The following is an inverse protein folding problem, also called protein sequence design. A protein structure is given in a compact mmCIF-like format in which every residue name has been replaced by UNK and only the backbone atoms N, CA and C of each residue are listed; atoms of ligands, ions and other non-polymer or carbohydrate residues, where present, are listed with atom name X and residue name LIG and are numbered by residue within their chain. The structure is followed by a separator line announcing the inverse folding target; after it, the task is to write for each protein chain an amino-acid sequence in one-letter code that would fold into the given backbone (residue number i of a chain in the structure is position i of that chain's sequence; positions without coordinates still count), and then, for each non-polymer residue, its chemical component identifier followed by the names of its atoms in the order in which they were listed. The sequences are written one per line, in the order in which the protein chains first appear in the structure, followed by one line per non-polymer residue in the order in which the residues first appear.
data_IF_565865926588
#
_entry.id   IF_565865926588
#
_cell.length_a   1.000
_cell.length_b   1.000
_cell.length_c   1.000
_cell.angle_alpha   90.00
_cell.angle_beta   90.00
_cell.angle_gamma   90.00
#
_symmetry.space_group_name_H-M   'P 1'
#
loop_
_entity.id
_entity.type
_entity.pdbx_description
1 polymer ?
#
# COMPACT_ATOMS: atom_id res chain seq x y z
N UNK A 1 -0.01 -30.49 -29.32
CA UNK A 1 0.24 -28.99 -29.00
C UNK A 1 0.35 -28.32 -28.26
N UNK A 2 1.52 -27.82 -28.05
CA UNK A 2 1.32 -26.68 -26.87
C UNK A 2 0.70 -25.35 -26.91
N UNK A 3 0.07 -24.61 -25.45
CA UNK A 3 -0.89 -23.77 -25.53
C UNK A 3 -0.47 -22.70 -24.28
N UNK A 4 -0.36 -21.57 -24.53
CA UNK A 4 0.36 -20.61 -23.35
C UNK A 4 -1.20 -20.08 -23.01
N UNK A 5 -1.69 -19.59 -22.13
CA UNK A 5 -3.25 -19.08 -21.54
C UNK A 5 -3.25 -18.51 -20.50
N UNK A 6 -3.88 -17.84 -20.12
CA UNK A 6 -4.10 -16.57 -19.16
C UNK A 6 -5.46 -16.27 -18.70
N UNK A 7 -6.09 -15.65 -17.46
CA UNK A 7 -7.03 -15.53 -17.28
C UNK A 7 -7.85 -14.21 -18.30
N UNK A 8 -9.10 -14.23 -18.18
CA UNK A 8 -10.14 -13.48 -18.26
C UNK A 8 -10.58 -12.25 -18.20
N UNK A 9 -10.75 -11.15 -18.77
CA UNK A 9 -10.04 -10.10 -18.47
C UNK A 9 -8.73 -9.62 -18.33
N UNK A 10 -7.69 -10.18 -19.31
CA UNK A 10 -7.06 -10.16 -19.15
C UNK A 10 -5.63 -8.48 -19.04
N UNK A 11 -5.10 -8.29 -18.28
CA UNK A 11 -4.27 -7.09 -18.12
C UNK A 11 -3.09 -7.31 -18.24
N UNK A 12 -2.04 -6.37 -18.21
CA UNK A 12 -1.11 -6.31 -18.42
C UNK A 12 0.38 -7.49 -18.41
N UNK A 13 0.18 -7.55 -16.93
CA UNK A 13 0.89 -9.03 -16.20
C UNK A 13 0.34 -10.61 -16.77
N UNK A 14 -1.02 -10.62 -16.83
CA UNK A 14 -1.47 -11.80 -17.76
C UNK A 14 -0.85 -11.64 -19.43
N UNK A 15 -0.79 -10.50 -19.83
CA UNK A 15 -0.65 -10.67 -21.34
C UNK A 15 0.37 -10.79 -21.70
N UNK A 16 1.73 -9.57 -20.63
CA UNK A 16 2.84 -10.10 -21.26
C UNK A 16 3.78 -11.66 -20.95
N UNK A 17 2.93 -11.64 -19.69
CA UNK A 17 3.18 -13.57 -19.17
C UNK A 17 2.85 -14.24 -20.32
N UNK A 18 2.08 -14.01 -21.20
CA UNK A 18 1.46 -15.06 -21.81
C UNK A 18 3.00 -14.99 -23.43
N UNK A 19 3.00 -13.69 -23.62
CA UNK A 19 4.04 -13.49 -24.19
C UNK A 19 5.41 -13.87 -23.95
N UNK A 20 5.82 -13.69 -22.73
CA UNK A 20 7.32 -14.32 -21.89
C UNK A 20 7.05 -15.98 -21.82
N UNK A 21 5.60 -16.12 -21.73
CA UNK A 21 5.53 -17.49 -22.43
C UNK A 21 6.31 -18.20 -23.73
N UNK A 22 6.08 -17.53 -24.72
CA UNK A 22 6.36 -18.13 -26.30
C UNK A 22 7.87 -17.94 -26.10
N UNK A 23 8.56 -17.05 -25.59
CA UNK A 23 10.28 -16.82 -25.26
C UNK A 23 11.17 -18.25 -24.54
N UNK A 24 9.99 -18.58 -23.72
CA UNK A 24 10.50 -19.66 -22.71
C UNK A 24 10.15 -21.00 -23.12
N UNK A 25 9.23 -21.11 -24.19
CA UNK A 25 8.40 -22.27 -24.55
C UNK A 25 8.23 -22.26 -26.10
N UNK A 26 9.42 -22.16 -26.83
CA UNK A 26 9.57 -22.16 -28.18
C UNK A 26 8.37 -23.25 -29.19
N UNK A 27 7.67 -22.85 -29.99
CA UNK A 27 6.40 -23.18 -30.39
C UNK A 27 5.04 -23.57 -29.80
N UNK A 28 4.84 -23.37 -28.70
CA UNK A 28 3.33 -23.12 -27.50
C UNK A 28 2.93 -22.11 -28.04
N UNK A 29 1.79 -21.87 -28.61
CA UNK A 29 0.83 -21.01 -29.54
C UNK A 29 -0.16 -19.94 -28.08
N UNK A 30 0.79 -18.82 -28.38
CA UNK A 30 0.08 -18.31 -27.17
C UNK A 30 -1.73 -17.83 -27.50
N UNK A 31 -2.24 -17.85 -26.61
CA UNK A 31 -3.50 -17.93 -27.15
C UNK A 31 -4.14 -16.45 -26.11
N UNK A 32 -5.01 -15.55 -26.31
CA UNK A 32 -5.60 -14.57 -25.24
C UNK A 32 -7.16 -14.77 -25.29
N UNK A 33 -7.52 -14.81 -24.11
CA UNK A 33 -8.96 -14.41 -23.94
C UNK A 33 -9.88 -13.50 -24.93
N UNK A 34 -10.82 -13.61 -25.18
CA UNK A 34 -11.50 -12.09 -26.07
C UNK A 34 -11.80 -10.95 -25.05
N UNK A 35 -12.08 -11.34 -23.73
CA UNK A 35 -11.87 -10.28 -22.50
C UNK A 35 -10.70 -9.48 -22.32
N UNK A 36 -10.54 -8.28 -22.64
CA UNK A 36 -9.42 -8.19 -22.40
C UNK A 36 -9.63 -6.88 -21.61
N UNK A 37 -8.73 -6.31 -20.46
CA UNK A 37 -8.58 -4.74 -20.17
C UNK A 37 -8.08 -3.66 -20.89
N UNK A 38 -9.33 -2.77 -20.55
CA UNK A 38 -8.94 -1.28 -21.60
C UNK A 38 -7.65 -1.17 -22.14
N UNK A 39 -6.46 -1.08 -21.00
CA UNK A 39 -5.01 -0.68 -21.65
C UNK A 39 -4.34 -2.11 -22.54
N UNK A 40 -4.65 -2.84 -22.20
CA UNK A 40 -4.15 -4.14 -23.02
C UNK A 40 -4.63 -3.73 -24.35
N UNK A 41 -5.95 -3.63 -24.40
CA UNK A 41 -7.34 -3.36 -26.08
C UNK A 41 -6.25 -2.31 -26.38
N UNK A 42 -6.04 -0.92 -26.05
CA UNK A 42 -5.45 0.00 -26.58
C UNK A 42 -4.06 -0.03 -26.83
N UNK A 43 -3.17 -0.61 -26.29
CA UNK A 43 -2.12 -1.14 -26.73
C UNK A 43 -1.90 -2.04 -27.51
N UNK A 44 -2.98 -3.36 -28.09
CA UNK A 44 -3.00 -4.40 -29.17
C UNK A 44 -3.38 -3.42 -29.98
N UNK A 45 -4.33 -2.49 -30.04
CA UNK A 45 -4.49 -1.79 -31.24
C UNK A 45 -3.90 -1.08 -31.78
N UNK A 46 -2.91 -0.75 -31.11
CA UNK A 46 -1.45 -0.12 -31.83
C UNK A 46 -0.26 -1.27 -32.28
N UNK A 47 -0.18 -2.13 -31.57
CA UNK A 47 1.07 -3.14 -31.56
C UNK A 47 0.55 -4.53 -31.91
N UNK A 48 -0.54 -5.01 -32.53
CA UNK A 48 -1.15 -6.20 -32.82
C UNK A 48 -0.12 -7.33 -33.69
N UNK A 49 0.44 -6.50 -34.43
CA UNK A 49 1.18 -7.33 -35.67
C UNK A 49 2.71 -7.01 -35.21
N UNK A 50 2.93 -7.17 -33.71
CA UNK A 50 3.88 -7.38 -33.28
C UNK A 50 3.92 -8.64 -32.33
N UNK A 51 2.69 -8.89 -31.79
CA UNK A 51 2.20 -10.36 -30.53
C UNK A 51 1.37 -11.02 -31.81
N UNK A 52 1.99 -12.17 -32.30
CA UNK A 52 1.11 -12.86 -32.81
C UNK A 52 0.31 -14.31 -31.67
N UNK A 53 -0.50 -13.38 -31.45
CA UNK A 53 -1.97 -13.81 -30.83
C UNK A 53 -2.94 -14.78 -30.85
N UNK A 54 -3.23 -15.96 -30.62
CA UNK A 54 -4.81 -16.35 -31.30
C UNK A 54 -6.06 -16.40 -30.32
N UNK A 55 -6.71 -16.22 -30.46
CA UNK A 55 -8.08 -16.64 -29.78
C UNK A 55 -8.80 -18.17 -29.43
N UNK A 56 -9.06 -18.44 -28.21
CA UNK A 56 -9.57 -19.93 -28.21
C UNK A 56 -10.57 -20.28 -29.45
N UNK A 57 -11.12 -19.38 -30.31
CA UNK A 57 -11.59 -20.26 -31.28
C UNK A 57 -11.08 -21.23 -32.61
N UNK A 58 -9.68 -20.48 -32.72
CA UNK A 58 -9.10 -20.40 -33.98
C UNK A 58 -7.85 -22.03 -33.38
N UNK A 59 -7.96 -22.61 -32.57
CA UNK A 59 -7.34 -23.94 -32.41
C UNK A 59 -8.45 -24.62 -31.75
N UNK A 60 -7.91 -26.06 -32.71
CA UNK A 60 -8.43 -27.17 -31.85
C UNK A 60 -7.74 -27.66 -31.04
N UNK A 61 -8.78 -27.53 -29.93
CA UNK A 61 -8.38 -28.16 -27.94
C UNK A 61 -7.82 -29.36 -28.19
N UNK A 62 -8.74 -30.64 -29.00
CA UNK A 62 -8.21 -31.71 -29.38
C UNK A 62 -6.53 -32.36 -29.29
N UNK A 63 -5.91 -31.38 -29.70
CA UNK A 63 -4.62 -31.22 -30.54
C UNK A 63 -4.09 -30.89 -29.02
N UNK A 64 -4.49 -30.40 -27.89
CA UNK A 64 -3.53 -30.08 -27.06
C UNK A 64 -3.20 -31.24 -26.50
N UNK A 65 -1.98 -30.91 -26.08
CA UNK A 65 -1.04 -32.06 -24.78
C UNK A 65 -0.47 -31.31 -23.78
N UNK A 66 -0.27 -30.11 -24.16
CA UNK A 66 0.35 -29.52 -22.91
C UNK A 66 -0.16 -27.71 -22.94
N UNK A 67 -0.40 -27.08 -21.77
CA UNK A 67 -0.88 -26.27 -21.20
C UNK A 67 0.24 -25.19 -20.35
N UNK A 68 0.76 -24.06 -20.69
CA UNK A 68 1.15 -23.52 -19.82
C UNK A 68 0.28 -22.35 -19.48
N UNK A 69 0.01 -22.12 -18.25
CA UNK A 69 -0.93 -21.19 -17.52
C UNK A 69 -0.31 -20.47 -16.39
N UNK A 70 -0.20 -19.09 -16.71
CA UNK A 70 0.23 -18.01 -16.36
C UNK A 70 -1.23 -16.86 -15.64
N UNK A 71 -0.67 -16.26 -14.86
CA UNK A 71 -1.27 -15.54 -13.77
C UNK A 71 -2.55 -15.79 -13.55
N UNK A 72 -2.85 -17.21 -13.17
CA UNK A 72 -3.90 -17.71 -12.32
C UNK A 72 -4.10 -18.94 -11.78
N UNK A 73 -4.39 -19.52 -10.71
CA UNK A 73 -4.20 -20.86 -10.90
C UNK A 73 -5.97 -21.89 -10.40
N UNK A 74 -6.69 -20.45 -11.85
CA UNK A 74 -7.69 -21.25 -11.15
C UNK A 74 -8.41 -21.40 -12.69
N UNK A 75 -9.30 -22.72 -12.53
CA UNK A 75 -10.02 -22.90 -14.22
C UNK A 75 -11.17 -21.96 -14.64
N UNK A 76 -11.67 -21.32 -13.24
CA UNK A 76 -12.95 -20.63 -13.57
C UNK A 76 -12.76 -19.27 -13.83
N UNK A 77 -10.97 -18.77 -14.09
CA UNK A 77 -10.92 -17.80 -14.68
C UNK A 77 -10.06 -17.75 -16.04
N UNK A 78 -10.15 -19.23 -16.78
CA UNK A 78 -9.87 -19.52 -18.13
C UNK A 78 -11.15 -19.38 -18.68
N UNK A 79 -11.05 -18.73 -20.07
CA UNK A 79 -12.20 -18.83 -21.07
C UNK A 79 -12.14 -19.82 -21.34
N UNK A 80 -13.28 -20.56 -21.55
CA UNK A 80 -13.39 -21.70 -22.37
C UNK A 80 -12.46 -22.79 -22.47
N UNK A 81 -11.95 -23.05 -21.24
CA UNK A 81 -11.00 -24.26 -21.17
C UNK A 81 -12.21 -25.64 -20.18
N UNK A 82 -13.28 -25.47 -20.46
CA UNK A 82 -13.83 -26.58 -19.67
C UNK A 82 -13.87 -27.98 -20.48
N UNK A 83 -14.04 -27.88 -21.53
CA UNK A 83 -13.12 -29.05 -22.50
C UNK A 83 -12.64 -29.88 -22.49
N UNK A 84 -11.16 -29.22 -22.53
CA UNK A 84 -9.58 -29.66 -22.05
C UNK A 84 -10.10 -29.93 -20.38
N UNK A 85 -10.53 -28.97 -19.62
CA UNK A 85 -10.89 -29.77 -18.35
C UNK A 85 -11.29 -30.97 -17.56
N UNK A 86 -12.32 -31.42 -18.29
CA UNK A 86 -13.32 -32.51 -18.74
C UNK A 86 -12.65 -34.10 -19.39
N UNK A 87 -12.19 -33.24 -20.91
CA UNK A 87 -12.30 -34.17 -21.44
C UNK A 87 -10.63 -35.06 -21.42
N UNK A 88 -9.60 -34.29 -21.10
CA UNK A 88 -8.09 -34.76 -20.93
C UNK A 88 -7.56 -34.97 -20.16
N UNK A 89 -7.48 -36.35 -19.45
CA UNK A 89 -7.29 -36.49 -17.98
C UNK A 89 -5.97 -36.88 -18.20
N UNK A 90 -4.48 -36.81 -19.50
CA UNK A 90 -3.60 -36.84 -19.65
C UNK A 90 -3.08 -35.14 -20.23
N UNK A 91 -4.02 -34.38 -20.06
CA UNK A 91 -3.37 -32.91 -19.96
C UNK A 91 -2.17 -32.46 -18.90
N UNK A 92 -0.97 -31.93 -19.56
CA UNK A 92 0.32 -31.44 -18.47
C UNK A 92 -0.16 -29.77 -18.73
N UNK A 93 -0.22 -29.44 -17.03
CA UNK A 93 -0.14 -28.19 -16.89
C UNK A 93 0.87 -27.83 -16.27
N UNK A 94 1.05 -26.49 -16.65
CA UNK A 94 2.67 -25.62 -16.35
C UNK A 94 2.05 -24.37 -15.74
N UNK A 95 1.96 -24.65 -14.46
CA UNK A 95 1.59 -22.80 -13.99
C UNK A 95 2.79 -21.56 -13.49
N UNK A 96 2.42 -20.47 -13.85
CA UNK A 96 2.90 -18.98 -12.77
C UNK A 96 2.26 -18.27 -12.78
N UNK A 97 2.75 -18.39 -12.01
CA UNK A 97 1.92 -17.55 -10.95
C UNK A 97 2.14 -16.65 -9.25
N UNK A 98 2.13 -15.81 -9.02
CA UNK A 98 2.27 -14.89 -8.19
C UNK A 98 1.09 -14.73 -7.16
N UNK A 99 0.03 -15.02 -7.45
CA UNK A 99 -1.43 -15.14 -6.25
C UNK A 99 -1.32 -16.03 -5.25
N UNK A 100 -1.57 -15.38 -4.09
CA UNK A 100 -1.63 -16.63 -2.68
C UNK A 100 -3.00 -17.39 -2.93
N UNK A 101 -3.94 -17.02 -3.49
CA UNK A 101 -4.99 -18.27 -4.08
C UNK A 101 -5.11 -19.73 -3.91
N UNK A 102 -6.32 -20.39 -3.46
CA UNK A 102 -6.20 -21.47 -3.67
C UNK A 102 -6.01 -22.05 -5.38
N UNK A 103 -5.08 -22.96 -5.64
CA UNK A 103 -5.35 -23.62 -7.02
C UNK A 103 -5.70 -24.58 -7.29
N UNK A 104 -6.70 -24.99 -8.25
CA UNK A 104 -7.43 -25.64 -8.46
C UNK A 104 -6.98 -26.35 -9.76
N UNK A 105 -6.03 -25.94 -10.63
CA UNK A 105 -5.48 -26.39 -11.81
C UNK A 105 -4.70 -27.71 -11.69
N UNK A 106 -4.12 -28.33 -10.14
CA UNK A 106 -3.50 -29.25 -10.50
C UNK A 106 -2.08 -29.74 -11.11
N UNK A 107 -1.19 -28.79 -11.30
CA UNK A 107 -0.12 -28.19 -12.04
C UNK A 107 0.63 -29.67 -12.31
N UNK A 108 1.19 -30.12 -13.41
CA UNK A 108 2.28 -30.91 -13.00
C UNK A 108 3.69 -30.16 -12.52
N UNK A 109 3.97 -29.33 -13.39
CA UNK A 109 5.22 -28.69 -12.72
C UNK A 109 4.41 -26.86 -12.42
N UNK A 110 4.63 -26.06 -11.35
CA UNK A 110 4.84 -24.33 -10.85
C UNK A 110 5.52 -24.00 -10.48
N UNK A 111 5.90 -22.19 -11.04
CA UNK A 111 6.30 -21.62 -10.09
C UNK A 111 5.18 -20.63 -9.69
N UNK A 112 5.51 -20.88 -8.76
CA UNK A 112 4.28 -19.93 -7.63
C UNK A 112 4.80 -19.36 -6.42
N UNK A 113 5.67 -18.28 -6.40
CA UNK A 113 5.89 -17.38 -5.46
C UNK A 113 4.87 -16.40 -4.96
N UNK A 114 5.39 -15.60 -4.01
CA UNK A 114 4.85 -14.38 -3.41
C UNK A 114 5.88 -13.32 -3.67
N UNK A 115 5.33 -12.38 -5.22
CA UNK A 115 6.25 -11.39 -5.62
C UNK A 115 5.44 -10.02 -6.23
N UNK A 116 5.96 -9.49 -6.65
CA UNK A 116 5.40 -8.05 -6.76
C UNK A 116 4.01 -8.55 -8.45
N UNK A 117 4.63 -9.14 -9.59
CA UNK A 117 4.06 -9.63 -10.70
C UNK A 117 4.47 -11.22 -10.96
N UNK A 118 3.55 -11.71 -11.61
CA UNK A 118 3.57 -13.38 -12.32
C UNK A 118 5.16 -12.62 -13.30
N UNK A 119 5.27 -11.94 -14.26
CA UNK A 119 6.27 -11.48 -15.15
C UNK A 119 7.66 -11.15 -14.56
N UNK A 120 7.76 -11.00 -13.35
CA UNK A 120 8.69 -10.98 -12.68
C UNK A 120 9.37 -12.35 -12.50
N UNK A 121 8.99 -13.18 -11.97
CA UNK A 121 9.00 -15.08 -12.70
C UNK A 121 9.44 -15.33 -13.68
N UNK A 122 9.16 -14.85 -14.75
CA UNK A 122 8.93 -15.23 -16.20
C UNK A 122 10.48 -14.82 -16.34
N UNK A 123 10.48 -13.50 -15.91
CA UNK A 123 12.00 -12.53 -16.43
C UNK A 123 13.22 -12.96 -15.52
N UNK A 124 13.00 -13.87 -14.88
CA UNK A 124 13.83 -14.69 -13.59
C UNK A 124 14.04 -15.51 -14.84
N UNK A 125 13.44 -16.35 -15.00
CA UNK A 125 13.12 -18.11 -16.00
C UNK A 125 14.47 -17.08 -16.75
N UNK A 126 13.89 -16.19 -17.65
CA UNK A 126 15.16 -15.57 -19.02
C UNK A 126 15.98 -15.15 -19.25
N UNK A 127 16.07 -14.47 -17.94
CA UNK A 127 17.18 -14.22 -17.63
C UNK A 127 18.73 -15.46 -17.38
N UNK A 128 18.19 -16.41 -16.35
CA UNK A 128 18.74 -17.80 -15.92
C UNK A 128 19.17 -18.62 -17.50
N UNK A 129 18.31 -18.77 -18.67
CA UNK A 129 18.47 -19.03 -19.91
C UNK A 129 18.95 -18.61 -20.68
N UNK A 130 19.39 -17.08 -20.43
CA UNK A 130 20.21 -16.17 -21.52
C UNK A 130 19.55 -15.90 -22.36
N UNK A 131 18.39 -16.00 -22.72
CA UNK A 131 17.10 -15.70 -23.57
C UNK A 131 17.70 -14.08 -23.99
N UNK A 132 17.73 -13.74 -25.39
CA UNK A 132 17.80 -12.39 -25.46
C UNK A 132 16.25 -11.55 -25.96
N UNK A 133 16.02 -10.62 -25.24
CA UNK A 133 14.69 -9.83 -25.75
C UNK A 133 14.49 -8.82 -26.43
N UNK A 134 13.67 -8.81 -27.39
CA UNK A 134 13.44 -7.20 -28.42
C UNK A 134 13.27 -6.70 -27.73
N UNK A 135 13.55 -5.10 -27.76
CA UNK A 135 13.06 -4.02 -27.05
C UNK A 135 11.37 -3.81 -26.96
N UNK A 136 11.05 -3.82 -27.69
CA UNK A 136 9.37 -4.07 -27.27
C UNK A 136 8.74 -5.03 -26.35
N UNK A 137 9.41 -6.22 -26.86
CA UNK A 137 8.80 -7.64 -25.84
C UNK A 137 9.54 -6.92 -23.76
N UNK A 138 10.97 -6.36 -24.14
CA UNK A 138 11.06 -5.75 -22.60
C UNK A 138 10.54 -4.37 -22.01
N UNK A 139 9.66 -3.42 -23.18
CA UNK A 139 8.85 -2.79 -23.01
C UNK A 139 7.64 -3.03 -22.27
N UNK A 140 7.16 -4.45 -22.94
CA UNK A 140 5.72 -4.70 -22.76
C UNK A 140 6.03 -5.65 -20.76
N UNK A 141 7.22 -6.31 -21.15
CA UNK A 141 7.23 -6.94 -19.92
C UNK A 141 7.65 -5.79 -18.37
N UNK A 142 7.81 -4.37 -18.44
CA UNK A 142 8.38 -3.40 -17.83
C UNK A 142 7.27 -2.96 -17.59
N UNK A 143 6.35 -2.55 -18.62
CA UNK A 143 4.99 -1.75 -18.20
C UNK A 143 4.18 -2.91 -17.19
N UNK A 144 3.80 -4.26 -17.73
CA UNK A 144 3.58 -5.34 -16.64
C UNK A 144 3.70 -5.04 -15.60
N UNK A 145 5.52 -5.22 -15.27
CA UNK A 145 6.06 -5.17 -13.94
C UNK A 145 5.45 -3.60 -13.21
N UNK A 146 5.31 -2.93 -13.92
CA UNK A 146 4.99 -1.28 -13.26
C UNK A 146 3.65 -1.41 -13.16
N UNK A 147 2.71 -1.75 -13.70
CA UNK A 147 1.06 -2.03 -13.65
C UNK A 147 1.38 -2.58 -12.27
N UNK A 148 1.61 -3.60 -11.62
CA UNK A 148 1.19 -4.62 -10.91
C UNK A 148 2.12 -4.43 -9.44
N UNK A 149 3.35 -3.46 -9.61
CA UNK A 149 4.11 -2.38 -8.65
C UNK A 149 3.74 -1.60 -8.22
N UNK A 150 2.61 -1.18 -8.70
CA UNK A 150 2.68 0.52 -8.78
C UNK A 150 3.82 1.13 -9.36
N UNK A 151 4.48 1.20 -10.53
CA UNK A 151 5.78 1.55 -10.20
C UNK A 151 6.80 1.43 -9.44
N UNK A 152 7.08 0.06 -8.35
CA UNK A 152 7.34 -0.28 -7.79
C UNK A 152 7.33 0.22 -5.94
N UNK A 153 6.21 0.95 -6.11
CA UNK A 153 5.94 2.06 -4.92
C UNK A 153 4.85 0.68 -4.04
N UNK A 154 4.00 -0.40 -4.30
CA UNK A 154 3.39 -0.74 -3.85
C UNK A 154 4.48 -1.76 -2.74
N UNK A 155 3.65 -2.03 -1.62
CA UNK A 155 4.22 -2.80 -0.34
C UNK A 155 4.24 -4.51 -0.84
N UNK A 156 3.91 -4.75 -1.76
CA UNK A 156 3.99 -6.34 -2.63
C UNK A 156 5.06 -6.23 -2.90
N UNK A 157 5.73 -5.02 -3.48
CA UNK A 157 7.18 -5.02 -4.65
C UNK A 157 8.38 -5.60 -3.54
N UNK A 158 9.00 -6.76 -4.10
CA UNK A 158 9.99 -7.17 -3.57
C UNK A 158 11.35 -6.77 -4.51
N UNK A 159 12.49 -6.95 -4.08
CA UNK A 159 14.04 -6.52 -4.73
C UNK A 159 13.92 -7.39 -5.79
N UNK A 160 13.71 -8.82 -6.08
CA UNK A 160 13.78 -9.40 -7.54
C UNK A 160 12.71 -8.65 -8.44
N UNK A 161 12.06 -7.64 -7.91
CA UNK A 161 11.16 -6.89 -9.17
C UNK A 161 11.69 -5.75 -9.19
N UNK A 162 12.78 -5.27 -8.32
CA UNK A 162 13.72 -4.29 -9.43
C UNK A 162 14.38 -4.58 -9.94
N UNK A 163 14.74 -5.83 -9.35
CA UNK A 163 15.89 -6.45 -10.41
C UNK A 163 15.32 -6.66 -11.88
N UNK A 164 14.49 -7.09 -12.34
CA UNK A 164 13.93 -7.22 -13.29
C UNK A 164 13.82 -6.05 -14.12
N UNK A 165 13.22 -5.42 -13.09
CA UNK A 165 13.29 -3.85 -14.21
C UNK A 165 14.08 -3.23 -14.24
N UNK A 166 15.42 -3.12 -13.86
CA UNK A 166 16.93 -3.19 -14.42
C UNK A 166 17.06 -3.81 -15.45
N UNK A 167 17.17 -5.12 -15.52
CA UNK A 167 17.49 -6.22 -16.57
C UNK A 167 16.71 -5.27 -17.85
N UNK A 168 15.12 -5.46 -17.82
CA UNK A 168 14.53 -4.54 -19.10
C UNK A 168 14.40 -3.82 -19.67
N UNK A 169 15.21 -2.54 -18.57
CA UNK A 169 15.86 -1.32 -19.20
C UNK A 169 17.08 -1.64 -19.49
N UNK A 170 18.11 -2.31 -19.27
CA UNK A 170 19.19 -2.79 -19.83
C UNK A 170 18.95 -3.72 -21.35
N UNK A 171 17.67 -4.47 -21.09
CA UNK A 171 16.98 -4.71 -22.99
C UNK A 171 16.53 -3.92 -23.62
N UNK A 172 16.68 -2.90 -23.26
CA UNK A 172 16.11 -1.26 -23.56
C UNK A 172 14.56 -0.87 -24.08
N UNK A 173 13.88 -1.40 -23.11
CA UNK A 173 12.43 -0.97 -22.62
C UNK A 173 12.39 0.87 -22.79
N UNK A 174 11.46 0.95 -23.69
CA UNK A 174 10.84 2.45 -23.69
C UNK A 174 9.94 3.02 -22.87
N UNK A 175 10.65 3.94 -21.69
CA UNK A 175 9.93 4.54 -21.22
C UNK A 175 8.63 5.43 -21.99
N UNK A 176 9.40 5.85 -22.68
CA UNK A 176 7.85 6.54 -23.31
C UNK A 176 6.65 6.28 -23.93
N UNK A 177 6.74 4.80 -24.59
CA UNK A 177 5.79 4.06 -24.51
C UNK A 177 5.00 3.66 -23.41
N UNK A 178 5.78 3.54 -22.66
CA UNK A 178 5.52 3.03 -21.11
C UNK A 178 4.68 3.99 -19.79
N UNK A 179 5.11 5.64 -20.60
CA UNK A 179 4.00 5.78 -19.95
C UNK A 179 2.70 6.39 -20.19
N UNK A 180 2.72 6.15 -21.80
CA UNK A 180 1.46 6.07 -22.53
C UNK A 180 -0.19 5.53 -21.80
N UNK A 181 0.75 4.21 -21.46
CA UNK A 181 -0.11 3.20 -20.84
C UNK A 181 -0.49 2.55 -19.30
N UNK A 182 0.52 3.39 -18.43
CA UNK A 182 1.06 3.30 -16.88
C UNK A 182 -0.23 4.47 -16.17
N UNK A 183 -0.44 5.46 -17.43
CA UNK A 183 -1.71 6.32 -17.15
C UNK A 183 -2.79 6.57 -17.59
N UNK A 184 -3.48 5.62 -16.49
CA UNK A 184 -4.86 5.39 -17.26
C UNK A 184 -5.65 6.76 -17.52
N UNK A 185 -5.65 6.95 -19.05
CA UNK A 185 -6.23 8.22 -19.72
C UNK A 185 -7.45 8.84 -19.43
N UNK A 186 -7.70 9.87 -18.18
CA UNK A 186 -9.24 9.91 -16.96
C UNK A 186 -10.29 10.43 -18.45
N UNK A 187 -10.65 9.72 -18.75
CA UNK A 187 -12.43 9.63 -19.95
C UNK A 187 -12.81 10.68 -19.02
N UNK A 188 -13.96 11.58 -20.21
CA UNK A 188 -14.37 12.60 -19.50
C UNK A 188 -15.31 12.66 -18.87
N UNK A 189 -15.73 11.26 -18.32
CA UNK A 189 -16.94 11.08 -17.36
C UNK A 189 -15.85 11.07 -16.02
N UNK A 190 -15.14 10.52 -16.02
CA UNK A 190 -14.08 10.42 -14.46
C UNK A 190 -13.28 11.94 -14.61
N UNK A 191 -13.25 12.82 -15.53
CA UNK A 191 -12.69 14.54 -15.30
C UNK A 191 -13.98 15.10 -15.13
N UNK A 192 -14.92 14.89 -15.01
CA UNK A 192 -16.38 15.81 -15.00
C UNK A 192 -16.84 15.23 -13.27
N UNK A 193 -16.63 13.61 -13.20
CA UNK A 193 -16.84 13.68 -11.60
C UNK A 193 -15.94 14.22 -10.47
N UNK A 194 -14.48 14.07 -10.86
CA UNK A 194 -13.17 14.35 -10.20
C UNK A 194 -13.51 15.97 -10.08
N UNK A 195 -14.10 16.73 -11.22
CA UNK A 195 -14.41 18.16 -11.09
C UNK A 195 -15.30 18.50 -10.19
N UNK A 196 -16.71 17.65 -9.83
CA UNK A 196 -17.34 17.93 -9.25
C UNK A 196 -17.29 17.25 -7.73
N UNK A 197 -16.52 16.57 -7.75
CA UNK A 197 -15.92 16.16 -6.24
C UNK A 197 -15.11 17.40 -5.17
N UNK A 198 -14.66 18.47 -6.62
CA UNK A 198 -13.20 18.96 -6.12
C UNK A 198 -13.98 20.08 -5.98
N UNK A 199 -15.41 20.79 -6.44
CA UNK A 199 -15.95 21.84 -6.28
C UNK A 199 -16.71 21.95 -4.94
N UNK A 200 -17.17 20.58 -4.41
CA UNK A 200 -18.14 20.16 -3.54
C UNK A 200 -17.22 19.51 -2.37
N UNK A 201 -16.11 19.59 -2.41
CA UNK A 201 -14.91 19.35 -1.52
C UNK A 201 -14.98 19.82 0.08
N UNK A 202 -14.84 18.90 0.97
CA UNK A 202 -14.96 19.48 2.68
C UNK A 202 -13.74 18.31 3.21
N UNK A 203 -12.96 19.43 3.78
CA UNK A 203 -12.25 18.70 4.48
C UNK A 203 -12.60 18.83 6.28
N UNK A 204 -12.89 17.73 6.70
CA UNK A 204 -13.40 17.77 8.19
C UNK A 204 -12.15 16.95 8.92
N UNK A 205 -11.94 17.29 10.33
CA UNK A 205 -10.81 16.34 11.59
C UNK A 205 -11.84 15.38 12.28
N UNK A 206 -11.44 14.28 12.00
CA UNK A 206 -11.41 13.29 12.90
C UNK A 206 -10.39 12.61 13.49
N UNK A 207 -10.31 12.92 14.95
CA UNK A 207 -9.44 12.39 15.34
C UNK A 207 -8.20 12.51 15.14
N UNK A 208 -8.16 14.15 14.77
CA UNK A 208 -6.43 14.50 14.30
C UNK A 208 -6.53 14.65 12.67
N UNK A 209 -7.18 13.36 12.36
CA UNK A 209 -6.92 13.03 10.71
C UNK A 209 -7.91 14.09 9.66
N UNK A 210 -7.33 14.09 8.72
CA UNK A 210 -8.01 15.38 7.82
C UNK A 210 -8.73 13.96 7.04
N UNK A 211 -10.25 13.63 6.68
CA UNK A 211 -10.60 13.13 6.07
C UNK A 211 -12.05 14.22 5.02
N UNK A 212 -11.96 13.86 3.91
CA UNK A 212 -12.86 14.42 3.19
C UNK A 212 -13.76 13.63 2.61
N UNK A 213 -15.28 13.07 2.74
CA UNK A 213 -16.52 12.46 2.00
C UNK A 213 -17.49 13.25 1.11
N UNK A 214 -17.39 13.03 0.04
CA UNK A 214 -18.10 13.87 -1.31
C UNK A 214 -19.37 12.69 -1.69
N UNK A 215 -20.02 13.09 -2.06
CA UNK A 215 -21.11 12.63 -2.53
C UNK A 215 -21.69 13.10 -4.33
N UNK A 216 -21.49 11.93 -5.02
CA UNK A 216 -21.90 12.29 -6.27
C UNK A 216 -22.85 11.57 -7.10
N UNK A 217 -23.56 12.22 -8.08
CA UNK A 217 -24.66 11.58 -8.70
C UNK A 217 -23.97 11.28 -10.53
N UNK A 218 -23.77 10.22 -10.25
CA UNK A 218 -23.11 9.63 -11.65
C UNK A 218 -24.50 8.41 -13.12
N UNK A 219 -24.15 8.88 -14.32
CA UNK A 219 -25.06 8.48 -15.24
C UNK A 219 -24.53 7.42 -16.41
N UNK A 220 -25.44 6.38 -16.19
CA UNK A 220 -25.03 5.18 -17.09
C UNK A 220 -23.60 4.25 -16.29
N UNK A 221 -23.16 3.34 -16.95
CA UNK A 221 -21.69 2.75 -16.44
C UNK A 221 -21.09 4.03 -16.50
N UNK A 222 -19.96 3.83 -15.21
CA UNK A 222 -18.59 4.82 -14.93
C UNK A 222 -17.63 3.60 -14.82
N UNK A 223 -16.52 3.03 -15.32
CA UNK A 223 -15.29 2.44 -14.74
C UNK A 223 -13.93 3.48 -14.03
N UNK A 224 -13.76 2.66 -13.05
CA UNK A 224 -12.24 3.12 -12.48
C UNK A 224 -12.24 4.83 -11.54
N UNK A 225 -14.05 4.69 -10.84
CA UNK A 225 -14.30 5.54 -10.00
C UNK A 225 -13.13 5.42 -8.69
N UNK A 226 -12.42 4.45 -8.70
CA UNK A 226 -11.79 4.67 -7.06
C UNK A 226 -10.14 5.10 -7.51
N UNK A 227 -9.96 5.10 -8.89
CA UNK A 227 -8.54 6.43 -9.73
C UNK A 227 -9.32 7.56 -9.22
N UNK A 228 -10.45 7.72 -9.04
CA UNK A 228 -11.13 9.20 -9.48
C UNK A 228 -11.17 9.68 -7.90
N UNK A 229 -11.25 8.83 -6.59
CA UNK A 229 -11.28 8.93 -5.35
C UNK A 229 -9.53 8.99 -4.83
N UNK A 230 -8.78 8.30 -5.42
CA UNK A 230 -7.42 8.65 -5.15
C UNK A 230 -6.94 10.09 -5.58
N UNK A 231 -7.07 10.24 -6.65
CA UNK A 231 -6.25 11.34 -7.38
C UNK A 231 -7.68 13.07 -6.62
N UNK A 232 -8.56 12.55 -5.98
CA UNK A 232 -9.37 13.37 -4.86
C UNK A 232 -8.51 13.54 -4.06
N UNK A 233 -8.41 12.19 -2.99
CA UNK A 233 -7.35 12.54 -1.84
C UNK A 233 -6.23 13.28 -2.24
N UNK A 234 -5.60 12.73 -2.92
CA UNK A 234 -4.45 13.28 -3.32
C UNK A 234 -3.99 14.98 -3.60
N UNK A 235 -5.25 15.48 -4.41
CA UNK A 235 -5.25 17.05 -4.64
C UNK A 235 -5.84 17.79 -3.26
N UNK A 236 -6.62 17.08 -2.52
CA UNK A 236 -6.90 17.70 -1.39
C UNK A 236 -5.91 17.13 -0.27
N UNK A 237 -5.05 17.07 -0.18
CA UNK A 237 -4.03 16.60 0.67
C UNK A 237 -4.59 16.03 1.87
N UNK A 238 -5.61 14.71 1.85
CA UNK A 238 -6.22 14.53 3.27
C UNK A 238 -5.92 13.07 3.33
N UNK A 239 -5.78 12.68 4.36
CA UNK A 239 -5.43 11.54 5.15
C UNK A 239 -6.24 10.47 4.85
N UNK A 240 -7.65 10.25 4.17
CA UNK A 240 -8.27 9.64 4.40
C UNK A 240 -9.36 9.96 3.23
N UNK A 241 -10.11 10.14 1.69
CA UNK A 241 -10.67 10.26 1.41
C UNK A 241 -12.02 9.19 1.31
N UNK A 242 -13.22 9.39 0.98
CA UNK A 242 -14.42 8.64 0.15
C UNK A 242 -15.60 9.29 -0.40
N UNK A 243 -15.50 8.40 -1.72
CA UNK A 243 -16.15 8.50 -2.53
C UNK A 243 -17.96 8.09 -2.15
N UNK A 244 -19.14 8.25 -2.26
CA UNK A 244 -20.30 7.76 -2.46
C UNK A 244 -20.98 7.91 -3.71
N UNK A 245 -21.21 6.97 -4.38
CA UNK A 245 -21.24 7.57 -5.92
C UNK A 245 -23.07 7.41 -6.06
N UNK A 246 -23.97 7.37 -6.46
CA UNK A 246 -25.14 7.65 -6.97
C UNK A 246 -25.83 7.03 -8.17
N UNK A 247 -26.06 5.78 -8.46
CA UNK A 247 -26.90 5.92 -10.00
C UNK A 247 -28.24 6.28 -10.09
N UNK A 248 -28.24 7.20 -10.96
CA UNK A 248 -29.54 7.37 -11.37
C UNK A 248 -30.76 6.54 -11.62
N UNK A 249 -30.38 5.49 -12.23
CA UNK A 249 -31.43 4.67 -12.50
C UNK A 249 -31.61 3.03 -11.57
N UNK A 250 -30.74 2.88 -10.69
CA UNK A 250 -31.30 2.07 -10.07
C UNK A 250 -30.83 1.79 -8.02
N UNK A 251 -31.09 3.04 -7.67
CA UNK A 251 -30.75 3.11 -6.45
C UNK A 251 -29.88 1.96 -5.82
N UNK A 252 -28.96 2.26 -6.54
CA UNK A 252 -27.79 1.84 -5.93
C UNK A 252 -26.70 2.86 -5.91
N UNK A 253 -25.70 2.77 -4.74
CA UNK A 253 -24.70 3.50 -4.07
C UNK A 253 -23.74 2.38 -3.47
N UNK A 254 -22.43 3.25 -4.62
CA UNK A 254 -21.13 2.32 -4.89
C UNK A 254 -20.57 3.55 -3.23
N UNK A 255 -19.94 3.20 -2.71
CA UNK A 255 -18.84 3.68 -1.85
C UNK A 255 -17.40 3.24 -1.34
N UNK A 256 -16.30 3.76 -2.07
CA UNK A 256 -15.22 3.62 -2.27
C UNK A 256 -14.49 4.58 -1.15
N UNK A 257 -13.74 4.43 -0.28
CA UNK A 257 -12.42 4.86 0.14
C UNK A 257 -11.06 4.95 -0.41
N UNK A 258 -10.01 5.38 0.21
CA UNK A 258 -8.77 5.78 -0.21
C UNK A 258 -8.16 5.92 1.47
N UNK A 259 -7.01 5.57 1.81
CA UNK A 259 -6.35 6.12 2.81
C UNK A 259 -4.42 6.33 2.88
N UNK A 260 -3.78 6.68 3.04
CA UNK A 260 -2.36 6.89 2.98
C UNK A 260 -1.94 6.70 4.42
N UNK A 261 -3.08 6.32 5.54
CA UNK A 261 -2.84 6.59 7.26
C UNK A 261 -3.42 4.72 7.50
N UNK A 262 -2.16 4.14 8.29
CA UNK A 262 -2.60 3.18 8.50
C UNK A 262 -3.48 3.11 9.97
N UNK A 263 -3.66 4.46 10.12
CA UNK A 263 -5.13 4.75 11.43
C UNK A 263 -6.03 4.87 10.68
N UNK A 264 -6.34 5.13 9.65
CA UNK A 264 -7.93 4.71 9.28
C UNK A 264 -7.83 3.54 8.21
N UNK A 265 -8.39 2.27 8.37
CA UNK A 265 -8.39 0.82 8.14
C UNK A 265 -9.42 1.04 7.12
N UNK A 266 -9.10 1.46 5.51
CA UNK A 266 -10.45 1.38 5.11
C UNK A 266 -11.30 0.09 4.65
N UNK A 267 -10.67 -0.78 4.46
CA UNK A 267 -11.38 -1.82 4.32
C UNK A 267 -11.85 -2.55 5.27
N UNK A 268 -12.21 -2.28 6.50
CA UNK A 268 -12.65 -2.78 7.90
C UNK A 268 -14.04 -1.81 7.60
N UNK A 269 -13.91 -0.41 7.16
CA UNK A 269 -15.00 0.39 7.00
C UNK A 269 -15.70 -0.11 6.34
N UNK A 270 -15.21 -0.23 5.11
CA UNK A 270 -16.51 -1.12 4.43
C UNK A 270 -16.52 -2.49 4.36
N UNK A 271 -16.02 -3.03 4.67
CA UNK A 271 -16.96 -4.61 4.75
C UNK A 271 -17.68 -4.13 6.17
N UNK A 272 -18.03 -3.52 7.50
CA UNK A 272 -19.29 -3.63 7.71
C UNK A 272 -20.88 -3.12 6.79
N UNK A 273 -20.11 -2.52 5.55
CA UNK A 273 -20.88 -2.15 4.62
C UNK A 273 -21.26 -3.33 3.32
N UNK A 274 -20.93 -4.29 3.88
CA UNK A 274 -20.90 -5.68 3.33
C UNK A 274 -20.18 -5.34 1.74
N UNK A 275 -18.85 -4.59 1.60
CA UNK A 275 -18.08 -4.97 0.76
C UNK A 275 -16.51 -5.65 1.26
N UNK A 276 -15.59 -5.03 0.41
CA UNK A 276 -14.37 -5.32 0.52
C UNK A 276 -12.70 -4.41 0.29
N UNK A 277 -11.94 -5.37 0.98
CA UNK A 277 -10.71 -4.38 0.34
C UNK A 277 -9.66 -4.67 1.74
N UNK A 278 -8.64 -3.84 1.55
CA UNK A 278 -7.39 -3.45 2.40
C UNK A 278 -7.25 -2.49 3.18
N UNK A 279 -6.32 -1.94 4.17
CA UNK A 279 -6.60 -1.35 4.76
C UNK A 279 -6.20 0.57 4.10
N UNK A 280 -5.26 0.11 3.48
CA UNK A 280 -5.28 1.37 2.71
C UNK A 280 -6.97 1.93 1.50
N UNK A 281 -7.43 0.56 1.17
CA UNK A 281 -7.95 0.90 0.08
C UNK A 281 -9.56 0.13 0.33
N UNK A 282 -10.79 0.67 0.07
CA UNK A 282 -12.30 -0.58 -0.41
C UNK A 282 -13.04 -0.16 -1.18
N UNK A 283 -14.00 -0.82 -1.11
CA UNK A 283 -15.32 -0.69 -1.77
C UNK A 283 -16.42 -1.69 -1.39
N UNK A 284 -17.69 -0.65 -1.34
CA UNK A 284 -18.84 -1.53 -1.04
C UNK A 284 -19.98 -1.05 -2.02
N UNK A 285 -20.81 -1.69 -2.71
CA UNK A 285 -22.10 -1.81 -3.31
C UNK A 285 -23.25 -1.99 -2.01
N UNK A 286 -23.97 -0.98 -1.88
CA UNK A 286 -25.28 -0.63 -0.83
C UNK A 286 -26.31 -0.49 -2.33
N UNK A 287 -27.60 -1.21 -1.99
CA UNK A 287 -29.04 -0.85 -2.54
C UNK A 287 -29.99 -0.46 -1.66
N UNK A 288 -30.78 0.46 -2.13
CA UNK A 288 -31.65 1.12 -1.43
C UNK A 288 -31.30 2.34 -0.35
N UNK A 289 -30.16 2.51 0.02
CA UNK A 289 -29.62 3.51 0.59
C UNK A 289 -29.59 4.52 0.35
N UNK A 290 -29.61 5.29 1.11
CA UNK A 290 -29.99 7.16 0.89
C UNK A 290 -28.56 7.43 0.90
N UNK A 291 -27.79 8.16 0.26
CA UNK A 291 -25.98 8.81 0.37
C UNK A 291 -25.90 9.20 2.17
N UNK A 292 -27.41 10.00 2.27
CA UNK A 292 -27.21 11.26 3.62
C UNK A 292 -26.49 9.93 4.65
N UNK A 293 -27.89 8.76 4.79
CA UNK A 293 -27.15 7.71 5.82
C UNK A 293 -25.82 7.07 5.50
N UNK A 294 -25.78 6.81 4.26
CA UNK A 294 -24.06 6.68 3.91
C UNK A 294 -22.96 7.53 4.46
N UNK A 295 -22.95 8.48 4.42
CA UNK A 295 -21.96 9.38 4.84
C UNK A 295 -22.39 9.58 6.52
N UNK A 296 -23.59 9.95 7.22
CA UNK A 296 -23.66 9.62 8.52
C UNK A 296 -22.38 8.34 9.09
N UNK A 297 -23.14 6.81 8.42
CA UNK A 297 -22.85 5.65 8.72
C UNK A 297 -20.86 6.09 8.68
N UNK A 298 -20.60 6.50 8.04
CA UNK A 298 -18.78 6.64 7.52
C UNK A 298 -18.60 7.52 8.57
N UNK A 299 -19.32 8.78 8.87
CA UNK A 299 -18.54 9.69 9.97
C UNK A 299 -18.42 9.00 11.29
N UNK A 300 -19.93 7.45 11.49
CA UNK A 300 -19.78 7.28 12.85
C UNK A 300 -18.42 6.36 13.18
N UNK A 301 -18.57 5.41 11.79
CA UNK A 301 -17.37 4.30 12.10
C UNK A 301 -15.80 4.79 11.67
N UNK A 302 -15.64 6.48 11.33
CA UNK A 302 -14.42 6.93 11.49
C UNK A 302 -14.39 7.48 12.76
N UNK A 303 -15.67 7.88 13.74
CA UNK A 303 -15.35 8.31 14.54
C UNK A 303 -15.15 7.16 15.86
N UNK A 304 -15.73 6.10 15.77
CA UNK A 304 -15.81 4.77 16.47
C UNK A 304 -15.14 3.99 16.19
N UNK A 305 -13.89 4.01 15.70
CA UNK A 305 -12.86 2.52 15.53
C UNK A 305 -12.15 2.74 16.06
N UNK A 306 -12.01 2.89 17.47
CA UNK A 306 -11.23 3.18 18.55
C UNK A 306 -10.65 1.73 19.31
N UNK A 307 -11.34 0.79 18.97
CA UNK A 307 -10.62 -0.71 19.26
C UNK A 307 -10.20 -1.60 18.03
N UNK A 308 -8.76 -1.63 18.63
CA UNK A 308 -7.80 -2.27 17.61
C UNK A 308 -6.38 -0.97 17.36
N UNK A 309 -5.97 -0.12 17.84
CA UNK A 309 -4.96 0.82 17.55
C UNK A 309 -4.09 0.69 19.24
N UNK A 310 -3.31 0.17 18.82
CA UNK A 310 -1.86 -0.11 19.60
C UNK A 310 -2.01 1.81 20.17
N UNK A 311 -1.79 2.17 22.18
CA UNK A 311 -1.51 2.79 22.05
C UNK A 311 -0.26 3.28 22.83
N UNK A 312 -0.07 4.32 23.18
CA UNK A 312 1.44 4.87 23.78
C UNK A 312 1.63 4.28 24.95
N UNK A 313 0.85 4.02 25.87
CA UNK A 313 0.65 3.35 26.89
C UNK A 313 1.02 1.91 26.86
N UNK A 314 0.56 1.44 25.79
CA UNK A 314 1.19 -0.21 25.64
C UNK A 314 2.57 0.09 25.20
N UNK A 315 3.12 0.92 24.87
CA UNK A 315 4.61 1.32 24.27
C UNK A 315 5.61 1.63 25.25
N UNK A 316 5.01 2.18 26.18
CA UNK A 316 6.08 3.51 26.97
C UNK A 316 6.68 2.33 27.73
N UNK A 317 8.33 2.73 28.42
CA UNK A 317 8.96 2.38 28.92
C UNK A 317 8.50 2.93 30.25
N UNK A 318 8.21 1.92 31.80
CA UNK A 318 8.23 2.48 32.94
C UNK A 318 9.22 1.31 33.56
N UNK A 319 9.16 1.89 34.68
CA UNK A 319 9.28 3.26 35.72
C UNK A 319 10.12 4.16 34.67
N UNK A 320 9.76 5.07 34.91
CA UNK A 320 10.85 6.42 34.50
C UNK A 320 11.81 6.92 35.66
N UNK A 321 12.75 7.23 35.40
CA UNK A 321 13.67 7.93 36.13
C UNK A 321 13.68 9.55 36.10
N UNK A 322 13.57 9.84 37.18
CA UNK A 322 13.61 11.22 36.92
C UNK A 322 14.60 12.05 37.91
N UNK A 323 14.73 13.42 37.49
CA UNK A 323 15.96 13.99 38.59
C UNK A 323 14.88 15.59 39.15
N UNK A 324 15.09 16.47 40.38
CA UNK A 324 14.74 17.23 40.92
C UNK A 324 15.42 18.10 40.49
N UNK A 325 14.18 19.32 40.68
CA UNK A 325 15.15 20.40 39.69
C UNK A 325 16.01 21.52 39.93
N UNK A 326 16.62 20.89 41.28
CA UNK A 326 17.83 21.14 42.08
C UNK A 326 18.83 20.32 42.09
N UNK A 327 18.73 19.17 41.58
CA UNK A 327 19.74 18.59 41.89
C UNK A 327 20.88 19.00 40.54
N UNK A 328 22.20 19.30 41.15
CA UNK A 328 23.06 19.39 40.28
C UNK A 328 23.61 18.93 38.76
N UNK A 329 24.05 19.91 38.07
CA UNK A 329 24.58 19.55 36.55
C UNK A 329 25.29 18.29 36.82
N UNK A 330 26.70 18.51 37.56
CA UNK A 330 27.33 16.79 38.27
C UNK A 330 26.86 15.91 38.67
N UNK A 331 26.12 15.40 39.28
CA UNK A 331 25.19 14.87 39.86
C UNK A 331 24.45 14.24 38.35
N UNK A 332 23.45 15.04 37.84
CA UNK A 332 22.81 14.48 36.64
C UNK A 332 23.77 14.08 35.74
N UNK A 333 25.16 14.51 35.36
CA UNK A 333 26.08 14.22 34.30
C UNK A 333 26.32 12.73 35.18
N UNK A 334 26.84 12.95 36.03
CA UNK A 334 26.86 11.06 36.64
C UNK A 334 26.23 10.20 36.36
N UNK A 335 25.00 10.60 36.80
CA UNK A 335 23.13 9.83 36.88
C UNK A 335 23.22 9.01 35.31
N UNK A 336 23.13 10.26 34.03
CA UNK A 336 23.72 9.85 32.80
C UNK A 336 24.61 9.25 32.22
N UNK A 337 25.36 9.17 32.88
CA UNK A 337 26.78 7.95 32.84
C UNK A 337 26.61 6.89 33.24
N UNK A 338 26.22 6.11 34.62
CA UNK A 338 26.12 5.30 35.71
C UNK A 338 24.30 4.39 34.75
N UNK A 339 23.74 5.38 34.38
CA UNK A 339 22.64 4.50 33.69
C UNK A 339 22.69 4.42 32.24
N UNK A 340 23.58 4.86 31.65
CA UNK A 340 23.46 4.52 30.15
C UNK A 340 22.77 5.38 29.60
N UNK A 341 21.49 6.57 30.03
CA UNK A 341 20.52 7.30 29.57
C UNK A 341 21.20 8.84 28.58
N UNK A 342 20.98 9.47 27.70
CA UNK A 342 21.28 10.37 27.12
C UNK A 342 20.76 11.47 27.55
N UNK A 343 19.82 11.29 28.55
CA UNK A 343 18.59 12.48 28.95
C UNK A 343 17.58 12.28 29.72
N UNK A 344 16.99 12.53 31.10
CA UNK A 344 16.72 12.87 32.14
C UNK A 344 15.08 13.92 31.64
N UNK A 345 14.06 13.46 32.63
CA UNK A 345 12.76 14.27 32.76
C UNK A 345 13.30 14.64 34.29
N UNK A 346 13.01 16.08 34.16
CA UNK A 346 13.37 16.95 35.50
C UNK A 346 11.67 17.18 35.93
N UNK A 347 11.67 16.73 37.83
CA UNK A 347 10.38 16.67 38.25
C UNK A 347 10.64 17.99 39.36
N UNK A 348 9.25 18.64 39.78
CA UNK A 348 9.57 19.63 40.87
C UNK A 348 8.89 19.12 41.88
N UNK A 349 8.96 20.06 42.96
CA UNK A 349 8.97 19.56 44.09
C UNK A 349 7.28 18.55 44.57
N UNK A 350 6.48 19.15 43.41
CA UNK A 350 4.89 18.48 43.56
C UNK A 350 5.02 17.27 42.76
N UNK A 351 6.10 16.46 42.12
CA UNK A 351 6.55 15.38 41.68
C UNK A 351 5.63 15.56 39.97
N UNK A 352 5.44 17.04 39.51
CA UNK A 352 4.76 17.29 38.02
C UNK A 352 6.43 17.42 36.95
N UNK A 353 6.23 17.10 36.03
CA UNK A 353 7.00 17.23 35.48
C UNK A 353 7.41 18.82 34.39
N UNK A 354 9.03 19.52 35.22
CA UNK A 354 8.86 20.87 35.00
C UNK A 354 9.79 21.25 33.87
N UNK A 355 10.18 20.05 33.21
CA UNK A 355 11.59 20.20 32.11
C UNK A 355 12.36 18.84 31.34
N UNK A 356 13.11 18.61 30.40
CA UNK A 356 14.16 17.68 30.06
C UNK A 356 15.44 18.16 30.14
N UNK A 357 16.18 17.21 30.55
CA UNK A 357 17.72 17.61 30.56
C UNK A 357 18.58 16.41 29.70
N UNK A 358 19.80 16.86 28.32
CA UNK A 358 19.81 15.71 27.99
C UNK A 358 21.48 16.16 27.82
N UNK A 359 22.23 15.24 27.29
CA UNK A 359 23.43 15.39 27.63
C UNK A 359 24.07 16.62 26.29
N UNK A 360 23.24 16.99 25.68
CA UNK A 360 23.51 18.11 24.24
C UNK A 360 23.81 19.82 24.97
N UNK A 361 22.69 19.38 26.27
CA UNK A 361 22.56 20.67 27.57
C UNK A 361 23.93 21.12 28.10
N UNK A 362 24.77 19.99 28.09
CA UNK A 362 26.17 20.30 29.12
C UNK A 362 27.15 21.24 28.37
N UNK A 363 26.56 21.25 26.76
CA UNK A 363 27.43 22.11 26.02
C UNK A 363 27.24 23.78 26.35
N UNK A 364 26.31 24.32 26.76
CA UNK A 364 25.47 25.00 27.90
C UNK A 364 26.25 26.14 28.45
N UNK A 365 27.22 24.94 29.25
CA UNK A 365 28.43 25.09 30.34
C UNK A 365 29.45 25.85 30.06
N UNK A 366 29.33 27.06 29.93
CA UNK A 366 30.61 28.03 29.76
C UNK A 366 31.66 28.61 30.43
N UNK A 367 30.95 28.37 31.78
CA UNK A 367 31.99 29.07 32.72
C UNK A 367 32.25 28.36 33.66
N UNK A 368 33.41 28.37 34.92
CA UNK A 368 33.54 27.29 35.62
C UNK A 368 33.22 27.54 36.80
N UNK A 369 32.36 26.29 37.50
CA UNK A 369 31.42 26.13 38.81
C UNK A 369 30.47 25.89 38.37
N UNK A 370 30.03 25.94 36.96
CA UNK A 370 28.68 25.86 36.44
C UNK A 370 28.07 24.74 36.76
N UNK A 371 29.08 23.35 36.83
CA UNK A 371 28.46 22.40 37.19
C UNK A 371 27.76 21.90 38.48
N UNK A 372 28.09 22.87 39.56
CA UNK A 372 27.04 23.26 40.88
C UNK A 372 25.75 23.72 40.95
N UNK A 373 25.79 24.37 39.79
CA UNK A 373 24.46 25.15 39.40
C UNK A 373 23.17 24.03 39.25
N UNK A 374 22.19 24.79 39.40
CA UNK A 374 20.58 23.39 39.68
C UNK A 374 20.23 22.95 37.98
N UNK A 375 20.07 22.23 37.82
CA UNK A 375 19.65 21.50 36.45
C UNK A 375 18.27 23.06 35.52
N UNK A 376 17.19 22.96 36.49
CA UNK A 376 16.53 23.94 36.40
C UNK A 376 17.26 25.11 35.33
N UNK A 377 18.47 25.38 35.18
CA UNK A 377 19.12 26.57 35.17
C UNK A 377 19.28 26.20 33.20
N UNK A 378 19.45 24.57 33.48
CA UNK A 378 19.96 24.48 31.37
C UNK A 378 19.24 23.70 30.90
N UNK A 379 17.96 23.24 31.73
CA UNK A 379 17.30 22.46 31.16
C UNK A 379 15.98 22.86 30.23
N UNK A 380 15.68 21.88 29.29
CA UNK A 380 14.60 22.71 27.85
C UNK A 380 13.36 22.62 29.07
N UNK A 381 12.95 23.63 28.68
CA UNK A 381 11.17 23.97 29.15
C UNK A 381 10.42 25.04 28.44
N UNK A 382 8.95 24.73 28.31
CA UNK A 382 8.34 23.96 28.90
C UNK A 382 8.52 22.52 28.11
N UNK A 383 8.40 21.47 28.79
CA UNK A 383 8.73 20.04 28.38
C UNK A 383 7.48 19.84 26.82
N UNK A 384 7.97 19.27 25.72
CA UNK A 384 6.87 18.74 24.85
C UNK A 384 6.38 17.39 25.58
N UNK A 385 5.53 16.93 25.48
CA UNK A 385 4.89 15.55 26.29
C UNK A 385 4.02 14.88 25.45
N UNK A 386 3.41 14.03 25.60
CA UNK A 386 2.11 12.72 25.04
C UNK A 386 1.16 12.61 25.92
N UNK A 387 0.26 12.34 25.87
CA UNK A 387 -0.96 11.78 26.64
C UNK A 387 -0.35 10.02 26.07
N UNK A 388 -0.94 9.36 27.34
CA UNK A 388 -0.84 7.54 26.81
C UNK A 388 -1.91 7.39 26.11
N UNK A 389 -2.59 7.85 25.99
CA UNK A 389 -3.95 7.41 24.84
C UNK A 389 -4.04 7.24 23.55
N UNK A 390 -2.73 8.31 23.56
CA UNK A 390 -2.30 8.71 21.70
C UNK A 390 -2.09 7.70 20.92
N UNK A 391 -1.64 8.02 19.88
CA UNK A 391 -1.08 7.15 18.93
C UNK A 391 0.26 7.09 19.01
N UNK A 392 1.12 6.00 18.52
CA UNK A 392 2.65 5.86 17.84
C UNK A 392 3.06 7.06 16.83
N UNK A 393 2.03 7.31 15.72
CA UNK A 393 2.40 7.83 15.04
C UNK A 393 2.31 9.52 15.58
N UNK A 394 1.67 9.91 16.27
CA UNK A 394 1.71 11.00 16.48
C UNK A 394 2.64 11.53 17.63
N UNK A 395 3.71 10.55 18.22
CA UNK A 395 4.84 10.57 19.07
C UNK A 395 5.77 10.81 18.18
N UNK A 396 5.89 10.03 16.85
CA UNK A 396 6.99 10.38 15.92
C UNK A 396 6.73 11.46 14.98
N UNK A 397 5.58 11.83 15.02
CA UNK A 397 5.02 13.05 14.38
C UNK A 397 5.82 14.10 15.52
N UNK A 398 5.48 14.62 16.47
CA UNK A 398 6.02 15.14 17.45
C UNK A 398 7.94 15.04 17.86
N UNK A 399 8.11 14.15 17.43
CA UNK A 399 9.72 13.91 18.02
C UNK A 399 10.54 14.47 16.50
N UNK A 400 9.68 14.29 15.20
CA UNK A 400 10.24 14.87 13.98
C UNK A 400 9.76 16.62 13.97
N UNK A 401 8.61 17.21 14.53
CA UNK A 401 8.56 17.94 14.39
C UNK A 401 9.51 18.80 15.21
N UNK A 402 9.81 18.35 16.43
CA UNK A 402 10.29 19.47 17.64
C UNK A 402 12.10 18.90 17.60
N UNK A 403 12.30 18.43 16.87
CA UNK A 403 13.65 16.90 16.74
C UNK A 403 14.26 16.74 17.81
N UNK A 404 13.26 16.28 18.79
CA UNK A 404 13.55 15.62 19.54
C UNK A 404 13.53 14.16 19.58
N UNK A 405 14.05 13.25 20.40
CA UNK A 405 14.72 11.42 20.26
C UNK A 405 13.80 10.90 21.49
N UNK A 406 13.19 11.95 22.51
CA UNK A 406 11.92 11.31 23.60
C UNK A 406 11.22 12.09 23.76
N UNK A 407 10.18 11.34 24.46
CA UNK A 407 8.97 11.99 24.84
C UNK A 407 8.30 10.97 25.94
N UNK A 408 8.21 12.22 27.09
CA UNK A 408 7.72 12.33 28.18
C UNK A 408 6.39 11.60 28.22
N UNK A 409 5.54 10.41 28.67
CA UNK A 409 4.30 10.55 28.98
C UNK A 409 3.92 10.79 30.06
N UNK A 410 2.65 11.77 29.83
CA UNK A 410 2.43 12.49 30.85
C UNK A 410 0.51 11.89 30.82
N UNK A 411 0.17 11.87 32.33
CA UNK A 411 -1.27 11.59 32.97
C UNK A 411 -1.38 12.67 33.88
N UNK A 412 -2.74 13.52 33.61
CA UNK A 412 -2.42 14.79 34.90
C UNK A 412 -1.44 15.16 35.48
N UNK A 413 -0.58 15.87 34.60
CA UNK A 413 0.57 16.47 34.85
C UNK A 413 1.45 15.51 35.64
N UNK A 414 1.43 14.71 35.56
CA UNK A 414 2.72 13.60 35.85
C UNK A 414 3.41 12.68 35.32
N UNK A 415 4.59 12.20 35.31
CA UNK A 415 4.69 11.62 34.08
C UNK A 415 5.06 10.15 34.52
N UNK A 416 4.15 9.41 33.34
CA UNK A 416 3.98 7.74 33.88
C UNK A 416 4.67 6.81 32.89
N UNK A 417 5.38 7.90 31.98
CA UNK A 417 6.34 6.40 30.88
C UNK A 417 6.81 7.59 30.41
N UNK A 418 8.19 6.74 29.62
CA UNK A 418 9.10 7.49 28.35
C UNK A 418 8.88 6.48 27.25
N UNK A 419 8.51 7.20 26.03
CA UNK A 419 8.80 6.81 24.99
C UNK A 419 10.03 7.31 23.89
N UNK A 420 10.80 6.63 23.57
CA UNK A 420 12.45 7.12 22.97
C UNK A 420 11.67 6.52 21.21
N UNK A 421 12.31 7.37 20.44
CA UNK A 421 12.28 7.11 18.83
C UNK A 421 12.70 5.83 18.69
N UNK A 422 13.83 5.04 19.35
CA UNK A 422 13.83 3.46 18.73
C UNK A 422 12.64 2.47 19.08
N UNK A 423 11.98 3.10 20.27
CA UNK A 423 10.35 2.60 20.82
C UNK A 423 9.43 2.50 19.49
N UNK A 424 9.57 3.92 18.95
CA UNK A 424 8.41 4.14 18.23
C UNK A 424 9.01 3.25 17.05
N UNK A 425 10.24 3.51 16.47
CA UNK A 425 10.80 2.35 15.49
C UNK A 425 10.68 1.25 14.77
N UNK A 426 10.92 0.84 16.28
CA UNK A 426 10.24 -0.95 16.72
C UNK A 426 9.07 -1.19 16.13
N UNK A 427 8.05 -0.05 16.55
CA UNK A 427 6.75 -0.57 16.23
C UNK A 427 6.48 -0.42 14.84
N UNK A 428 6.94 0.28 14.18
CA UNK A 428 6.78 0.44 12.49
C UNK A 428 7.78 -0.69 12.04
N UNK A 429 8.97 -1.18 12.76
CA UNK A 429 9.28 -2.00 12.09
C UNK A 429 9.06 -3.26 12.27
N UNK A 430 7.84 -3.68 13.22
CA UNK A 430 7.03 -5.11 13.96
C UNK A 430 5.77 -5.17 12.90
N UNK A 431 5.57 -4.00 12.36
CA UNK A 431 4.45 -3.42 11.46
C UNK A 431 5.23 -4.11 9.55
N UNK A 432 5.92 -4.32 9.52
CA UNK A 432 6.37 -4.49 8.09
C UNK A 432 6.57 -6.02 8.28
N UNK A 433 5.56 -7.06 6.90
CA UNK A 433 5.60 -8.18 6.78
C UNK A 433 7.01 -8.95 6.63
N UNK A 434 7.28 -10.02 7.44
CA UNK A 434 8.70 -10.54 7.24
C UNK A 434 8.85 -10.63 5.98
#
# INVERSE_FOLDING_TARGET
MQIITTHRNTDFDAFASVIAGTVLYPGAVPILPKSLNPNVRAFLSIHKDLFETRSTDEIDLNTVTRMIVVDTGNWSRLERMDDLRRKKTDLEIFLWDHHQNQCDLNPAWACHEKIGATITLMVREIKKRDIVLTPMQATLFLIALYEDTGNLTFSSTTPEDAHAAAYLLESKADLNILSTFLQPAYGEKQKNILFEMLQSAKRTKINNLSVSINTVTIKGHVGNLSLVVNMYRDILNVDAAFGIFMHDDNDRCIVIGRSNVDAINVGAIVRSMGGGGHPGAGSAMLKAVKPKAVKEWLLELLSGNQQGSVQIGDLMSYPVFTVAADTTMEEVGQILKERGCTGLPVVGEDEKLVGIISRRDFKKLRKNGQLQSPVKAFMSTPPVTIDPRKSPMEAARLMVKHDIGRLPVVKDGRIIGIMSRSDAMTYFYDLLPD
#
